data_IF_429330625487
#
_entry.id   IF_429330625487
#
_cell.length_a   1.000
_cell.length_b   1.000
_cell.length_c   1.000
_cell.angle_alpha   90.00
_cell.angle_beta   90.00
_cell.angle_gamma   90.00
#
_symmetry.space_group_name_H-M   'P 1'
#
loop_
_entity.id
_entity.type
_entity.pdbx_description
1 polymer ?
#
# COMPACT_ATOMS: atom_id res chain seq x y z
N UNK A 1 2.49 -33.17 -15.10
CA UNK A 1 2.02 -31.71 -14.37
C UNK A 1 0.09 -31.86 -13.45
N UNK A 2 0.50 -31.63 -12.35
CA UNK A 2 -1.09 -31.82 -11.73
C UNK A 2 -1.65 -30.33 -12.29
N UNK A 3 -2.52 -30.02 -12.20
CA UNK A 3 -3.37 -28.63 -12.43
C UNK A 3 -3.28 -27.91 -11.87
N UNK A 4 -3.04 -28.21 -10.32
CA UNK A 4 -2.59 -26.94 -9.23
C UNK A 4 -1.21 -26.42 -9.29
N UNK A 5 -0.09 -27.74 -9.45
CA UNK A 5 0.56 -26.94 -9.91
C UNK A 5 1.38 -26.15 -11.08
N UNK A 6 0.40 -26.53 -11.85
CA UNK A 6 0.44 -25.46 -12.86
C UNK A 6 -0.22 -24.49 -13.31
N UNK A 7 -1.07 -24.31 -12.44
CA UNK A 7 -1.99 -23.10 -11.90
C UNK A 7 -0.98 -22.17 -10.97
N UNK A 8 -0.27 -22.83 -10.33
CA UNK A 8 0.72 -21.91 -9.23
C UNK A 8 2.05 -21.30 -10.23
N UNK A 9 2.59 -22.37 -11.12
CA UNK A 9 3.58 -22.43 -12.11
C UNK A 9 3.67 -20.64 -12.88
N UNK A 10 2.37 -20.67 -13.66
CA UNK A 10 1.55 -19.81 -14.69
C UNK A 10 1.99 -18.94 -14.13
N UNK A 11 0.99 -18.83 -12.14
CA UNK A 11 1.15 -16.89 -12.00
C UNK A 11 2.58 -17.13 -11.32
N UNK A 12 3.54 -17.55 -10.91
CA UNK A 12 4.97 -17.58 -10.60
C UNK A 12 5.92 -16.86 -11.98
N UNK A 13 5.41 -17.71 -13.07
CA UNK A 13 6.50 -17.66 -14.40
C UNK A 13 5.69 -15.52 -14.74
N UNK A 14 4.49 -15.44 -15.04
CA UNK A 14 3.52 -14.06 -15.11
C UNK A 14 4.61 -13.32 -14.33
N UNK A 15 4.21 -13.72 -12.64
CA UNK A 15 5.40 -12.75 -12.21
C UNK A 15 6.73 -12.03 -12.57
N UNK A 16 7.53 -13.38 -12.48
CA UNK A 16 9.13 -13.07 -12.64
C UNK A 16 8.81 -12.20 -14.25
N UNK A 17 8.34 -11.88 -15.05
CA UNK A 17 8.92 -11.57 -16.33
C UNK A 17 7.82 -9.84 -16.18
N UNK A 18 6.62 -9.62 -15.53
CA UNK A 18 5.97 -8.62 -15.21
C UNK A 18 6.76 -7.26 -15.57
N UNK A 19 6.65 -6.36 -16.02
CA UNK A 19 5.67 -6.45 -16.48
C UNK A 19 5.07 -6.74 -18.12
N UNK A 20 6.10 -7.32 -18.62
CA UNK A 20 6.43 -8.08 -19.69
C UNK A 20 5.41 -9.34 -19.76
N UNK A 21 4.90 -9.10 -21.15
CA UNK A 21 3.49 -10.31 -21.63
C UNK A 21 4.45 -11.67 -21.59
N UNK A 22 4.19 -12.66 -22.10
CA UNK A 22 4.02 -14.29 -22.31
C UNK A 22 2.85 -14.42 -23.16
N UNK A 23 3.04 -15.18 -24.25
CA UNK A 23 1.80 -15.96 -25.74
C UNK A 23 1.75 -16.77 -24.86
N UNK A 24 0.36 -17.04 -24.98
CA UNK A 24 0.02 -18.96 -24.76
C UNK A 24 0.54 -19.65 -25.33
N UNK A 25 1.35 -19.39 -26.83
CA UNK A 25 2.05 -20.46 -27.03
C UNK A 25 3.75 -20.63 -26.19
N UNK A 26 3.96 -19.51 -26.17
CA UNK A 26 5.45 -19.96 -25.31
C UNK A 26 4.99 -20.24 -23.87
N UNK A 27 4.29 -20.50 -23.11
CA UNK A 27 3.73 -20.75 -21.99
C UNK A 27 3.31 -22.56 -22.09
N UNK A 28 2.50 -22.30 -23.35
CA UNK A 28 2.62 -24.03 -23.61
C UNK A 28 3.65 -24.49 -23.93
N UNK A 29 4.45 -24.44 -24.49
CA UNK A 29 5.50 -24.90 -24.81
C UNK A 29 6.84 -24.83 -23.76
N UNK A 30 6.77 -23.94 -22.60
CA UNK A 30 7.05 -24.36 -21.35
C UNK A 30 6.63 -25.25 -20.22
N UNK A 31 5.64 -25.21 -19.94
CA UNK A 31 4.75 -26.56 -19.65
C UNK A 31 4.11 -27.42 -20.41
N UNK A 32 4.91 -27.61 -21.26
CA UNK A 32 4.72 -28.97 -21.89
C UNK A 32 3.08 -29.23 -21.82
N UNK A 33 2.10 -28.22 -22.59
CA UNK A 33 0.74 -28.92 -22.81
C UNK A 33 0.58 -27.94 -24.11
N UNK A 34 -0.92 -28.31 -24.40
CA UNK A 34 -1.48 -27.92 -24.96
C UNK A 34 -2.26 -25.93 -24.95
N UNK A 35 -1.90 -24.90 -26.12
CA UNK A 35 -1.98 -23.48 -26.14
C UNK A 35 -3.92 -23.50 -25.29
N UNK A 36 -4.46 -23.83 -25.34
CA UNK A 36 -5.81 -24.70 -25.35
C UNK A 36 -6.01 -24.67 -23.97
N UNK A 37 -4.80 -25.68 -23.29
CA UNK A 37 -4.71 -25.91 -21.93
C UNK A 37 -4.62 -24.93 -21.13
N UNK A 38 -3.21 -23.85 -21.48
CA UNK A 38 -2.95 -22.69 -20.91
C UNK A 38 -3.75 -21.36 -20.85
N UNK A 39 -4.65 -21.14 -22.12
CA UNK A 39 -5.97 -20.60 -21.99
C UNK A 39 -7.09 -20.78 -21.04
N UNK A 40 -7.24 -22.06 -20.93
CA UNK A 40 -8.28 -22.36 -19.95
C UNK A 40 -7.63 -22.53 -18.27
N UNK A 41 -6.54 -22.59 -18.07
CA UNK A 41 -6.27 -22.31 -16.97
C UNK A 41 -5.33 -21.06 -16.41
N UNK A 42 -5.70 -19.83 -17.65
CA UNK A 42 -5.29 -18.06 -17.35
C UNK A 42 -6.72 -18.09 -17.07
N UNK A 43 -7.94 -18.53 -17.98
CA UNK A 43 -9.00 -17.96 -17.43
C UNK A 43 -9.47 -18.15 -16.03
N UNK A 44 -9.29 -19.59 -15.34
CA UNK A 44 -9.43 -20.13 -14.53
C UNK A 44 -8.76 -19.51 -13.60
N UNK A 45 -7.37 -18.81 -13.62
CA UNK A 45 -6.79 -17.81 -12.64
C UNK A 45 -7.48 -16.58 -12.87
N UNK A 46 -7.82 -15.76 -13.71
CA UNK A 46 -8.60 -14.61 -13.53
C UNK A 46 -10.27 -14.66 -13.36
N UNK A 47 -10.84 -15.97 -13.25
CA UNK A 47 -11.84 -15.97 -12.45
C UNK A 47 -11.99 -16.31 -11.31
N UNK A 48 -10.12 -16.89 -10.26
CA UNK A 48 -10.04 -16.45 -9.05
C UNK A 48 -10.08 -15.61 -8.50
N UNK A 49 -9.75 -14.57 -9.63
CA UNK A 49 -9.24 -13.00 -9.21
C UNK A 49 -7.53 -13.08 -9.10
N UNK A 50 -7.27 -13.58 -9.65
CA UNK A 50 -5.44 -13.55 -10.40
C UNK A 50 -5.60 -12.06 -11.34
N UNK A 51 -4.53 -11.28 -11.27
CA UNK A 51 -5.06 -9.75 -11.90
C UNK A 51 -4.23 -9.99 -13.30
N UNK A 52 -4.37 -11.13 -14.10
CA UNK A 52 -3.95 -11.58 -15.31
C UNK A 52 -4.84 -10.66 -16.82
N UNK A 53 -4.09 -9.73 -17.53
CA UNK A 53 -4.46 -9.28 -18.40
C UNK A 53 -4.35 -9.98 -19.72
N UNK A 54 -4.55 -9.54 -20.95
CA UNK A 54 -4.12 -9.98 -22.18
C UNK A 54 -3.76 -8.49 -22.93
N UNK A 55 -2.85 -8.97 -23.39
CA UNK A 55 -2.10 -7.51 -24.69
C UNK A 55 -2.71 -8.11 -25.98
N UNK A 56 -3.16 -7.33 -26.36
CA UNK A 56 -3.41 -7.91 -27.85
C UNK A 56 -2.56 -7.20 -28.82
N UNK A 57 -1.86 -8.09 -29.74
CA UNK A 57 -1.39 -7.60 -31.10
C UNK A 57 -0.22 -8.98 -31.53
N UNK A 58 0.52 -8.87 -32.59
CA UNK A 58 1.87 -9.98 -32.95
C UNK A 58 3.10 -10.36 -31.72
N UNK A 59 3.22 -9.16 -31.12
CA UNK A 59 3.79 -9.42 -29.71
C UNK A 59 3.60 -9.67 -28.52
N UNK A 60 2.01 -9.49 -28.39
CA UNK A 60 1.48 -9.71 -27.30
C UNK A 60 1.04 -10.92 -26.69
N UNK A 61 0.36 -10.97 -25.73
CA UNK A 61 0.43 -11.96 -24.54
C UNK A 61 -0.28 -11.76 -23.45
N UNK A 62 -0.06 -12.81 -22.25
CA UNK A 62 -0.74 -12.48 -20.89
C UNK A 62 0.60 -12.13 -19.82
N UNK A 63 -0.21 -11.22 -18.63
CA UNK A 63 0.81 -10.60 -18.19
C UNK A 63 0.09 -10.26 -16.88
N UNK A 64 1.02 -10.54 -15.57
CA UNK A 64 0.23 -9.69 -14.32
C UNK A 64 -0.03 -7.88 -14.37
N UNK A 65 -1.29 -7.74 -14.12
CA UNK A 65 -1.37 -6.30 -13.78
C UNK A 65 -0.27 -5.69 -13.00
N UNK A 66 0.70 -4.69 -13.30
CA UNK A 66 1.70 -4.24 -12.61
C UNK A 66 0.96 -2.88 -11.83
N UNK A 67 -0.42 -2.80 -11.95
CA UNK A 67 -0.90 -1.91 -10.72
C UNK A 67 -1.84 -1.92 -9.45
N UNK A 68 -1.54 -3.61 -10.04
CA UNK A 68 -2.02 -4.91 -8.63
C UNK A 68 -0.94 -5.56 -7.92
N UNK A 69 -0.07 -5.48 -8.09
CA UNK A 69 1.21 -6.27 -7.70
C UNK A 69 2.67 -5.83 -7.94
N UNK A 70 3.17 -5.71 -6.68
CA UNK A 70 4.99 -5.29 -6.81
C UNK A 70 5.61 -6.39 -7.76
N UNK A 71 6.16 -6.51 -8.50
CA UNK A 71 7.48 -7.17 -9.08
C UNK A 71 8.19 -7.84 -7.89
N UNK A 72 8.57 -9.26 -7.94
CA UNK A 72 9.55 -9.81 -7.06
C UNK A 72 10.83 -8.65 -6.56
N UNK A 73 10.51 -8.37 -5.07
CA UNK A 73 11.54 -7.57 -4.76
C UNK A 73 12.70 -8.14 -4.54
N UNK A 74 14.04 -8.34 -4.88
CA UNK A 74 15.23 -8.78 -4.41
C UNK A 74 15.76 -7.46 -3.30
N UNK A 75 15.14 -8.13 -1.87
CA UNK A 75 16.31 -7.33 -0.68
C UNK A 75 17.32 -7.90 -0.30
N UNK A 76 18.61 -7.56 -0.34
CA UNK A 76 19.51 -7.42 0.85
C UNK A 76 19.17 -7.36 2.21
N UNK A 77 19.99 -8.21 2.87
CA UNK A 77 19.64 -8.55 4.54
C UNK A 77 19.15 -7.53 5.21
N UNK A 78 20.07 -6.24 5.09
CA UNK A 78 20.33 -4.72 5.16
C UNK A 78 18.92 -4.22 4.88
N UNK A 79 18.35 -4.42 3.63
CA UNK A 79 17.34 -3.56 3.36
C UNK A 79 15.88 -4.42 3.79
N UNK A 80 16.16 -5.65 4.02
CA UNK A 80 14.91 -6.41 4.83
C UNK A 80 14.76 -5.70 5.89
N UNK A 81 16.08 -5.67 6.71
CA UNK A 81 15.49 -5.15 8.15
C UNK A 81 15.71 -3.65 8.19
N UNK A 82 15.46 -2.86 7.22
CA UNK A 82 15.39 -1.60 7.28
C UNK A 82 14.31 -1.58 6.98
N UNK A 83 13.61 -1.96 6.12
CA UNK A 83 11.76 -2.21 5.64
C UNK A 83 11.25 -2.69 7.09
N UNK A 84 11.57 -4.03 7.80
CA UNK A 84 10.88 -4.50 8.86
C UNK A 84 11.07 -3.10 9.91
N UNK A 85 12.00 -2.66 10.44
CA UNK A 85 11.83 -1.28 11.30
C UNK A 85 11.46 -0.24 10.95
N UNK A 86 11.34 -0.08 9.39
CA UNK A 86 9.82 0.99 8.90
C UNK A 86 8.54 0.78 9.40
N UNK A 87 8.56 -0.51 8.94
CA UNK A 87 6.80 -1.08 9.52
C UNK A 87 6.40 -1.22 10.50
N UNK A 88 7.59 -1.82 11.31
CA UNK A 88 7.21 -1.36 12.62
C UNK A 88 6.58 -0.13 12.95
N UNK A 89 7.53 1.08 12.69
CA UNK A 89 6.51 2.21 12.89
C UNK A 89 5.53 2.67 12.55
N UNK A 90 5.05 2.32 11.04
CA UNK A 90 3.64 2.50 10.89
C UNK A 90 2.20 1.70 12.21
N UNK A 91 2.74 0.88 13.13
CA UNK A 91 1.68 0.39 14.08
C UNK A 91 0.79 1.63 13.73
N UNK A 92 0.30 2.12 14.33
CA UNK A 92 -0.46 3.20 14.58
C UNK A 92 -0.88 4.29 13.87
N UNK A 93 -0.38 3.86 12.66
CA UNK A 93 -0.92 4.72 10.77
C UNK A 93 -2.57 4.09 10.12
N UNK A 94 -2.80 4.60 9.36
CA UNK A 94 -3.86 4.36 8.51
C UNK A 94 -3.61 2.97 7.68
N UNK A 95 -2.18 3.06 7.76
CA UNK A 95 -1.61 1.59 6.82
C UNK A 95 -1.21 0.43 7.86
N UNK A 96 -1.70 0.08 9.13
CA UNK A 96 -1.29 -0.49 9.84
C UNK A 96 -1.65 -1.86 9.62
N UNK A 97 -2.90 -2.48 8.79
CA UNK A 97 -2.76 -3.79 8.06
C UNK A 97 -2.12 -3.95 6.93
N UNK A 98 -2.04 -2.97 5.98
CA UNK A 98 -0.98 -2.95 5.31
C UNK A 98 0.51 -3.25 5.56
N UNK A 99 0.98 -2.70 6.72
CA UNK A 99 2.29 -2.99 7.56
C UNK A 99 2.09 -4.15 7.70
N UNK A 100 1.70 -4.41 8.88
CA UNK A 100 1.94 -5.58 9.48
C UNK A 100 1.51 -6.78 8.34
N UNK A 101 0.75 -6.84 7.34
CA UNK A 101 0.52 -7.91 6.09
C UNK A 101 1.97 -8.01 5.36
N UNK A 102 2.70 -7.13 5.16
CA UNK A 102 4.15 -6.66 4.78
C UNK A 102 5.13 -7.28 5.18
N UNK A 103 5.17 -6.88 6.55
CA UNK A 103 5.57 -7.50 7.40
C UNK A 103 6.39 -9.18 7.55
N UNK A 104 4.83 -9.47 7.43
CA UNK A 104 4.99 -11.03 7.24
C UNK A 104 5.30 -11.64 6.24
N UNK A 105 5.14 -10.99 5.04
CA UNK A 105 5.51 -11.04 3.22
C UNK A 105 7.37 -11.00 3.51
N UNK A 106 7.80 -10.35 3.95
CA UNK A 106 9.24 -10.01 4.37
C UNK A 106 10.00 -10.96 5.27
N UNK A 107 9.54 -11.36 6.40
CA UNK A 107 9.69 -12.22 7.65
C UNK A 107 9.41 -13.21 6.85
N UNK A 108 8.41 -13.62 6.03
CA UNK A 108 8.63 -15.45 5.19
C UNK A 108 9.75 -15.60 4.50
N UNK A 109 10.54 -14.51 4.15
CA UNK A 109 11.49 -14.78 3.07
C UNK A 109 12.88 -15.05 3.50
N UNK A 110 12.64 -14.24 5.25
CA UNK A 110 14.43 -14.56 5.82
C UNK A 110 13.93 -15.81 6.19
N UNK A 111 16.39 -15.53 6.38
CA UNK A 111 16.57 -17.19 7.10
C UNK A 111 16.68 -17.18 8.51
N UNK A 112 16.57 -17.85 9.21
CA UNK A 112 16.37 -18.34 10.54
C UNK A 112 17.40 -17.31 11.51
N UNK A 113 18.65 -17.12 10.40
CA UNK A 113 19.60 -15.82 10.93
C UNK A 113 19.43 -14.61 11.05
N UNK A 114 18.84 -14.09 10.33
CA UNK A 114 18.56 -12.39 9.69
C UNK A 114 17.28 -12.45 10.84
N UNK A 115 16.08 -13.40 10.48
CA UNK A 115 15.11 -13.12 11.74
C UNK A 115 15.72 -13.16 13.36
N UNK A 116 16.82 -14.07 14.05
CA UNK A 116 17.27 -13.78 14.55
C UNK A 116 17.70 -12.44 15.08
N UNK A 117 18.70 -11.84 14.38
CA UNK A 117 18.95 -10.68 14.37
C UNK A 117 18.07 -9.47 14.12
N UNK A 118 16.80 -10.06 13.19
CA UNK A 118 15.90 -8.68 13.39
C UNK A 118 15.38 -8.80 14.31
N UNK A 119 15.30 -9.52 15.16
CA UNK A 119 14.63 -10.02 16.65
C UNK A 119 15.33 -9.16 17.61
N UNK A 120 16.80 -9.53 17.52
CA UNK A 120 17.54 -8.70 18.21
C UNK A 120 17.43 -7.35 18.09
N UNK A 121 17.91 -6.56 17.14
CA UNK A 121 17.82 -5.17 16.46
C UNK A 121 16.45 -4.54 16.98
N UNK A 122 15.21 -5.54 16.61
CA UNK A 122 13.87 -4.94 17.21
C UNK A 122 13.79 -5.09 18.92
N UNK A 123 14.24 -5.36 19.47
CA UNK A 123 14.21 -5.54 20.94
C UNK A 123 15.55 -4.75 21.54
N UNK A 124 16.54 -4.21 20.76
CA UNK A 124 17.40 -3.44 20.76
C UNK A 124 16.40 -1.81 20.55
N UNK A 125 16.07 -1.82 19.07
CA UNK A 125 15.23 -0.40 18.99
C UNK A 125 13.60 -0.64 19.68
N UNK A 126 13.83 0.17 20.95
CA UNK A 126 12.80 0.51 21.90
C UNK A 126 11.86 1.40 21.13
N UNK A 127 11.05 0.46 20.01
CA UNK A 127 9.33 1.05 19.64
C UNK A 127 8.84 1.25 20.78
N UNK A 128 8.53 2.51 21.09
CA UNK A 128 8.19 2.81 22.16
C UNK A 128 6.39 2.68 21.95
N UNK A 129 6.23 1.39 22.45
CA UNK A 129 4.77 0.99 22.57
C UNK A 129 4.14 1.42 23.99
N UNK A 130 3.46 2.62 23.67
CA UNK A 130 2.79 2.88 24.90
C UNK A 130 1.65 4.22 24.48
N UNK A 131 0.69 3.53 23.90
CA UNK A 131 -0.95 3.84 24.18
C UNK A 131 -1.85 3.28 23.14
N UNK A 132 -2.88 3.72 23.56
CA UNK A 132 -4.18 2.30 22.66
C UNK A 132 -3.87 3.42 21.12
N UNK A 133 -4.37 2.77 20.51
CA UNK A 133 -4.30 2.66 19.08
C UNK A 133 -5.87 3.15 19.01
N UNK A 134 -5.29 4.71 18.28
CA UNK A 134 -6.35 4.98 17.99
C UNK A 134 -7.22 4.90 16.53
N UNK A 135 -8.25 4.48 17.03
CA UNK A 135 -8.90 3.31 15.77
C UNK A 135 -8.92 4.55 14.29
N UNK A 136 -8.59 4.00 13.71
CA UNK A 136 -8.89 4.58 12.09
C UNK A 136 -9.70 4.05 11.55
N UNK A 137 -10.44 5.63 10.93
CA UNK A 137 -11.52 5.21 9.99
C UNK A 137 -11.29 3.53 8.79
N UNK A 138 -12.17 3.11 8.73
CA UNK A 138 -11.56 2.25 7.83
C UNK A 138 -11.41 2.64 6.41
N UNK A 139 -12.27 3.64 6.20
CA UNK A 139 -12.19 3.77 4.64
C UNK A 139 -10.93 5.18 4.11
N UNK A 140 -10.42 5.31 5.02
CA UNK A 140 -9.70 6.69 5.24
C UNK A 140 -7.98 5.86 4.18
N UNK A 141 -7.47 4.66 4.33
CA UNK A 141 -6.92 4.26 3.60
C UNK A 141 -6.68 4.27 2.06
N UNK A 142 -7.98 4.11 1.20
CA UNK A 142 -9.27 3.30 0.10
C UNK A 142 -9.09 5.71 -0.38
N UNK A 143 -9.39 6.19 0.54
CA UNK A 143 -9.46 7.41 -0.32
C UNK A 143 -8.09 7.98 -0.30
N UNK A 144 -7.29 8.18 0.56
CA UNK A 144 -5.43 8.57 0.07
C UNK A 144 -5.38 7.81 -0.97
N UNK A 145 -5.34 6.42 -1.30
CA UNK A 145 -4.94 6.10 -2.94
C UNK A 145 -5.37 6.93 -3.93
N UNK A 146 -7.02 6.88 -3.47
CA UNK A 146 -8.12 6.93 -4.88
C UNK A 146 -8.14 8.45 -5.21
N UNK A 147 -7.49 9.21 -4.27
CA UNK A 147 -7.82 11.17 -4.25
C UNK A 147 -9.35 11.50 -4.16
N UNK A 148 -9.87 10.72 -3.57
CA UNK A 148 -11.26 10.93 -3.38
C UNK A 148 -11.53 12.69 -2.01
N UNK A 149 -12.61 13.34 -2.48
CA UNK A 149 -13.22 14.06 -1.32
C UNK A 149 -13.37 13.11 -0.06
N UNK A 150 -13.00 13.51 1.02
CA UNK A 150 -13.63 13.02 2.37
C UNK A 150 -14.44 13.93 3.13
N UNK A 151 -15.92 13.65 3.07
CA UNK A 151 -16.21 13.87 4.21
C UNK A 151 -15.98 13.25 5.67
N UNK A 152 -16.17 14.41 6.93
CA UNK A 152 -15.42 13.97 7.96
C UNK A 152 -15.81 14.45 9.38
N UNK A 153 -16.06 14.02 10.17
CA UNK A 153 -16.86 13.72 11.42
C UNK A 153 -16.03 14.21 11.96
N UNK A 154 -15.09 15.21 12.24
CA UNK A 154 -14.25 15.68 13.20
C UNK A 154 -15.05 16.75 14.71
N UNK A 155 -13.75 15.98 15.43
CA UNK A 155 -13.92 16.66 16.85
C UNK A 155 -12.85 17.71 17.86
N UNK A 156 -12.93 18.78 17.79
CA UNK A 156 -12.17 19.87 18.09
C UNK A 156 -11.28 19.51 19.62
N UNK A 157 -10.14 20.59 19.90
CA UNK A 157 -9.81 20.10 21.06
C UNK A 157 -10.69 20.70 22.28
N UNK A 158 -11.91 21.51 21.92
CA UNK A 158 -12.88 21.80 23.01
C UNK A 158 -14.52 21.08 22.67
N UNK A 159 -13.98 19.92 22.12
CA UNK A 159 -14.89 18.56 21.87
C UNK A 159 -16.41 19.10 21.13
N UNK A 160 -16.14 20.19 20.08
CA UNK A 160 -17.02 20.32 18.94
C UNK A 160 -16.82 19.54 18.11
N UNK A 161 -18.08 19.02 17.12
CA UNK A 161 -18.46 17.98 16.47
C UNK A 161 -18.13 19.34 15.68
N UNK A 162 -17.48 18.66 13.93
CA UNK A 162 -17.80 19.66 12.43
C UNK A 162 -17.34 18.57 11.49
N UNK A 163 -18.75 18.58 10.58
CA UNK A 163 -18.36 17.89 9.36
C UNK A 163 -18.00 18.80 8.56
N UNK A 164 -17.11 18.19 7.80
CA UNK A 164 -16.02 18.84 7.16
C UNK A 164 -15.85 18.42 5.49
N UNK A 165 -15.69 18.28 4.60
CA UNK A 165 -15.28 18.29 3.40
C UNK A 165 -14.05 18.43 3.01
N UNK A 166 -12.92 17.59 2.99
CA UNK A 166 -11.34 18.03 3.07
C UNK A 166 -11.00 17.06 2.03
N UNK A 167 -10.09 17.71 0.94
CA UNK A 167 -9.09 16.79 0.21
C UNK A 167 -7.64 16.78 0.37
N UNK A 168 -7.69 14.91 0.69
CA UNK A 168 -6.66 14.55 1.19
C UNK A 168 -5.07 14.63 0.53
N UNK A 169 -4.95 15.08 1.24
CA UNK A 169 -2.82 15.26 0.64
C UNK A 169 -1.94 14.51 1.20
N UNK A 170 -2.34 14.02 2.06
CA UNK A 170 -1.18 12.97 3.05
C UNK A 170 -1.20 12.95 4.20
N UNK A 171 -0.54 12.20 4.93
CA UNK A 171 -0.20 12.01 6.66
C UNK A 171 0.93 12.23 6.96
N UNK A 172 1.25 12.78 8.20
CA UNK A 172 2.18 12.98 9.08
C UNK A 172 2.42 11.99 10.30
N UNK A 173 2.98 11.16 10.39
CA UNK A 173 3.39 10.45 11.94
C UNK A 173 4.14 11.42 12.69
N UNK A 174 3.29 11.71 13.83
CA UNK A 174 4.15 11.95 14.55
C UNK A 174 4.14 11.31 16.19
N UNK A 175 5.30 11.16 16.60
CA UNK A 175 5.18 10.33 18.09
C UNK A 175 4.44 9.32 18.27
N UNK A 176 3.40 9.43 19.01
CA UNK A 176 2.32 8.50 19.26
C UNK A 176 1.24 8.85 19.07
N UNK A 177 0.89 9.27 17.58
CA UNK A 177 -0.48 9.82 16.92
C UNK A 177 -0.06 10.11 15.42
N UNK A 178 -1.23 10.15 14.37
CA UNK A 178 -0.83 10.68 12.76
C UNK A 178 -1.91 11.80 12.69
N UNK A 179 -1.35 12.67 11.84
CA UNK A 179 -2.46 13.94 11.24
C UNK A 179 -2.40 13.49 9.65
N UNK A 180 -3.72 13.86 9.41
CA UNK A 180 -4.59 13.85 8.01
C UNK A 180 -3.69 15.33 7.42
N UNK A 181 -3.19 15.10 6.97
CA UNK A 181 -2.86 16.82 5.91
C UNK A 181 -4.03 16.91 4.45
N UNK A 182 -5.07 18.04 4.96
CA UNK A 182 -5.76 18.11 3.65
C UNK A 182 -6.22 19.86 3.52
N UNK A 183 -6.91 19.95 2.36
CA UNK A 183 -7.63 21.15 2.29
C UNK A 183 -8.30 20.73 2.96
N UNK A 184 -9.28 21.96 3.86
CA UNK A 184 -10.89 21.98 4.25
C UNK A 184 -11.03 23.17 3.29
N UNK A 185 -12.23 22.64 2.75
CA UNK A 185 -13.66 23.39 1.47
C UNK A 185 -14.13 24.15 2.85
N UNK A 186 -14.07 23.85 3.67
CA UNK A 186 -14.90 25.14 5.13
C UNK A 186 -14.40 25.57 5.64
N UNK A 187 -12.74 25.82 5.54
CA UNK A 187 -11.95 26.81 6.10
C UNK A 187 -11.06 27.23 4.38
N UNK A 188 -11.24 27.03 3.79
CA UNK A 188 -10.51 27.17 1.90
C UNK A 188 -9.06 27.35 2.20
N UNK A 189 -8.34 26.28 2.75
CA UNK A 189 -6.96 26.13 3.28
C UNK A 189 -6.57 24.74 4.06
N UNK A 190 -5.25 24.77 3.34
CA UNK A 190 -4.42 23.54 4.28
C UNK A 190 -4.72 23.59 5.74
N UNK A 191 -4.97 21.83 6.01
CA UNK A 191 -4.77 21.84 7.96
C UNK A 191 -4.69 20.44 8.00
N UNK A 192 -3.89 20.54 9.31
CA UNK A 192 -3.81 19.23 10.05
C UNK A 192 -4.95 18.74 10.91
N UNK A 193 -5.37 16.87 10.83
CA UNK A 193 -6.47 16.91 11.50
C UNK A 193 -5.70 15.72 12.03
N UNK A 194 -5.69 15.99 13.33
CA UNK A 194 -5.33 14.67 14.32
C UNK A 194 -6.48 13.56 13.91
N UNK A 195 -5.91 12.36 14.42
CA UNK A 195 -6.16 11.16 13.67
C UNK A 195 -7.44 10.87 14.55
N UNK A 196 -6.84 10.31 16.32
CA UNK A 196 -7.65 9.85 16.85
C UNK A 196 -8.96 11.31 16.69
N UNK A 197 -9.00 11.89 16.75
CA UNK A 197 -10.08 12.64 16.47
C UNK A 197 -11.02 13.07 15.03
N UNK A 198 -11.02 12.10 14.19
CA UNK A 198 -11.52 11.91 13.43
C UNK A 198 -12.68 10.86 13.70
N UNK A 199 -13.69 11.45 14.26
CA UNK A 199 -14.78 9.73 14.68
C UNK A 199 -15.10 9.26 13.10
N UNK A 200 -15.56 9.99 12.15
CA UNK A 200 -16.02 9.03 10.52
C UNK A 200 -14.95 9.78 9.68
N UNK A 201 -14.84 8.52 8.53
CA UNK A 201 -14.62 9.07 7.48
C UNK A 201 -15.13 8.97 6.22
N UNK A 202 -15.72 9.76 5.15
CA UNK A 202 -16.47 8.94 4.44
C UNK A 202 -16.08 9.53 2.92
N UNK A 203 -15.84 8.08 1.90
CA UNK A 203 -15.45 9.70 0.94
C UNK A 203 -16.76 9.63 -0.10
N UNK A 204 -16.65 11.04 -0.73
CA UNK A 204 -17.74 11.52 -1.41
C UNK A 204 -18.11 10.76 -2.40
N UNK A 205 -16.91 10.25 -3.56
CA UNK A 205 -17.39 9.83 -4.74
C UNK A 205 -16.61 10.92 -5.63
N UNK A 206 -16.17 12.42 -5.38
CA UNK A 206 -15.97 13.20 -5.83
C UNK A 206 -14.28 13.32 -5.55
N UNK A 207 -13.34 13.53 -7.16
CA UNK A 207 -12.11 13.48 -6.90
C UNK A 207 -11.17 14.90 -6.53
N UNK A 208 -10.43 14.39 -5.91
CA UNK A 208 -10.15 15.84 -5.50
C UNK A 208 -9.27 17.20 -6.68
N UNK A 209 -9.43 17.95 -6.32
CA UNK A 209 -8.62 18.38 -7.55
C UNK A 209 -7.09 18.43 -7.63
N UNK A 210 -6.17 18.13 -8.15
CA UNK A 210 -4.83 18.69 -8.31
C UNK A 210 -4.34 20.21 -7.34
N UNK A 211 -3.99 20.34 -6.04
CA UNK A 211 -3.63 21.19 -6.01
C UNK A 211 -2.00 21.19 -5.15
N UNK A 212 -1.30 22.38 -5.80
CA UNK A 212 0.19 22.44 -5.75
C UNK A 212 0.10 23.52 -3.98
N UNK A 213 0.99 22.71 -3.83
CA UNK A 213 1.49 23.28 -2.43
C UNK A 213 2.64 23.19 -2.07
N UNK A 214 2.83 23.94 -1.16
CA UNK A 214 4.83 24.02 -1.07
C UNK A 214 4.75 23.85 0.50
N UNK A 215 5.98 22.74 1.22
CA UNK A 215 6.29 21.82 2.48
C UNK A 215 5.80 23.46 3.31
N UNK A 216 5.96 24.97 3.09
CA UNK A 216 5.63 26.10 4.05
C UNK A 216 3.87 26.28 4.59
N UNK A 217 3.20 25.51 3.56
CA UNK A 217 2.02 25.78 3.50
C UNK A 217 1.07 24.65 4.35
N UNK A 218 2.37 23.99 4.97
CA UNK A 218 1.68 22.80 5.79
C UNK A 218 1.18 23.52 7.31
N UNK A 219 1.84 24.27 7.81
CA UNK A 219 1.56 24.92 8.98
C UNK A 219 2.20 23.89 10.18
N UNK A 220 2.79 23.09 9.69
CA UNK A 220 3.09 22.13 10.96
C UNK A 220 3.86 22.53 11.85
N UNK A 221 3.30 22.97 13.20
CA UNK A 221 4.73 23.57 13.86
C UNK A 221 5.93 22.81 14.47
N UNK A 222 5.67 21.22 13.74
CA UNK A 222 6.90 21.01 14.32
C UNK A 222 7.32 19.84 13.55
N UNK A 223 8.63 19.63 12.93
CA UNK A 223 9.07 18.82 12.02
C UNK A 223 9.53 19.39 10.77
N UNK A 224 10.98 18.94 10.53
CA UNK A 224 11.05 18.74 8.83
C UNK A 224 10.39 17.69 7.62
N UNK A 225 9.19 17.92 6.98
CA UNK A 225 8.88 17.55 6.18
C UNK A 225 10.24 16.24 5.69
N UNK A 226 9.70 15.30 5.33
CA UNK A 226 11.14 14.47 4.29
C UNK A 226 9.59 13.60 3.24
N UNK A 227 9.71 14.50 2.25
CA UNK A 227 8.91 13.88 0.96
C UNK A 227 9.45 12.52 0.80
N UNK A 228 8.77 11.11 0.89
CA UNK A 228 8.93 10.13 0.52
C UNK A 228 8.86 10.11 -0.97
N UNK A 229 9.98 9.81 -1.54
CA UNK A 229 10.10 9.79 -3.21
C UNK A 229 10.15 11.41 -4.10
N UNK A 230 11.41 11.74 -3.91
CA UNK A 230 11.81 12.80 -4.97
C UNK A 230 13.33 12.63 -5.33
N UNK A 231 13.33 11.14 -5.55
CA UNK A 231 14.95 10.45 -6.19
C UNK A 231 14.84 10.37 -8.11
N UNK A 232 14.93 11.40 -8.17
CA UNK A 232 15.43 11.17 -10.05
C UNK A 232 15.39 9.75 -10.97
#
# INVERSE_FOLDING_TARGET
MNRTDRLYALVEELRAVAPRPRSARWLADRFEVSTRTVERDLSALQQAGVPIWAEPGRTGGYCLDPSHTLAPLGFTVDEALAVTISLGMLATSPFRDAATSALRKVVAVMDDRSLSETADLATRIHLLDDGPAAEVPADLPQALRTGHVLQILYQDRSGTETVREVEPLGFVGKGRGWYLIAWCRLRNGIRAFRGDRIITAEPTGERSPRRDFRAEDLDIVYGELRTVGAGR
#
